data_IF_829852226059
#
_entry.id   IF_829852226059
#
_cell.length_a   1.000
_cell.length_b   1.000
_cell.length_c   1.000
_cell.angle_alpha   90.00
_cell.angle_beta   90.00
_cell.angle_gamma   90.00
#
_symmetry.space_group_name_H-M   'P 1'
#
loop_
_entity.id
_entity.type
_entity.pdbx_description
1 polymer ?
#
# COMPACT_ATOMS: atom_id res chain seq x y z
N UNK A 1 -18.11 -23.84 -3.23
CA UNK A 1 -17.33 -24.80 -3.49
C UNK A 1 -17.55 -25.43 -1.77
N UNK A 2 -19.32 -26.10 -2.01
CA UNK A 2 -19.42 -26.96 -0.65
C UNK A 2 -19.42 -28.56 -0.71
N UNK A 3 -18.20 -28.90 0.23
CA UNK A 3 -17.93 -30.23 0.49
C UNK A 3 -19.06 -30.75 1.25
N UNK A 4 -19.72 -32.00 0.71
CA UNK A 4 -21.11 -32.62 1.11
C UNK A 4 -19.85 -33.48 2.61
N UNK A 5 -20.30 -33.07 3.87
CA UNK A 5 -19.65 -33.45 5.31
C UNK A 5 -20.85 -34.82 5.20
N UNK A 6 -20.54 -36.33 4.43
CA UNK A 6 -20.62 -37.41 5.33
C UNK A 6 -20.38 -37.88 5.92
N UNK A 7 -21.48 -38.35 6.70
CA UNK A 7 -22.02 -39.54 8.06
C UNK A 7 -21.16 -39.19 8.89
N UNK A 8 -21.94 -39.25 10.18
CA UNK A 8 -22.06 -39.72 11.76
C UNK A 8 -21.61 -40.95 11.50
N UNK A 9 -20.18 -41.05 13.17
CA UNK A 9 -20.03 -42.01 13.23
C UNK A 9 -21.12 -42.79 13.94
N UNK A 10 -21.25 -44.13 13.64
CA UNK A 10 -22.77 -44.84 13.90
C UNK A 10 -22.98 -45.02 15.80
N UNK A 11 -24.19 -44.41 16.31
CA UNK A 11 -24.55 -44.34 17.51
C UNK A 11 -24.76 -42.84 17.70
N UNK A 12 -25.87 -43.05 18.06
CA UNK A 12 -26.79 -41.90 18.84
C UNK A 12 -26.17 -41.81 20.20
N UNK A 13 -25.01 -40.81 20.97
CA UNK A 13 -24.48 -40.76 22.05
C UNK A 13 -25.52 -40.98 23.23
N UNK A 14 -25.14 -41.70 24.17
CA UNK A 14 -25.84 -43.00 25.04
C UNK A 14 -26.53 -41.79 26.16
N UNK A 15 -27.22 -41.79 26.89
CA UNK A 15 -28.40 -40.41 27.32
C UNK A 15 -27.49 -40.17 28.32
N UNK A 16 -26.94 -41.36 28.98
CA UNK A 16 -26.40 -40.52 30.21
C UNK A 16 -25.17 -40.13 29.94
N UNK A 17 -24.03 -40.14 29.00
CA UNK A 17 -23.01 -39.44 28.26
C UNK A 17 -23.46 -37.74 28.39
N UNK A 18 -24.74 -37.84 27.26
CA UNK A 18 -25.65 -36.54 27.70
C UNK A 18 -25.42 -36.03 28.43
N UNK A 19 -26.45 -36.81 29.65
CA UNK A 19 -26.83 -36.19 31.02
C UNK A 19 -25.52 -35.33 31.61
N UNK A 20 -24.45 -36.54 31.47
CA UNK A 20 -23.26 -36.08 32.03
C UNK A 20 -22.66 -34.58 31.68
N UNK A 21 -22.57 -35.02 30.65
CA UNK A 21 -22.17 -33.88 29.41
C UNK A 21 -22.89 -32.09 30.32
N UNK A 22 -24.11 -32.35 30.23
CA UNK A 22 -24.88 -31.43 30.31
C UNK A 22 -24.35 -30.92 31.99
N UNK A 23 -24.96 -32.00 32.91
CA UNK A 23 -24.58 -31.53 34.36
C UNK A 23 -23.09 -30.93 34.36
N UNK A 24 -22.18 -31.20 34.02
CA UNK A 24 -20.94 -30.89 34.51
C UNK A 24 -20.00 -29.74 33.69
N UNK A 25 -21.35 -29.38 32.51
CA UNK A 25 -20.63 -27.82 31.73
C UNK A 25 -19.84 -27.05 32.48
N UNK A 26 -20.56 -26.36 34.00
CA UNK A 26 -20.10 -25.15 34.28
C UNK A 26 -18.80 -26.01 35.10
N UNK A 27 -18.61 -26.75 35.41
CA UNK A 27 -17.27 -27.01 36.05
C UNK A 27 -15.83 -27.45 35.20
N UNK A 28 -16.38 -27.72 33.54
CA UNK A 28 -15.13 -27.90 32.53
C UNK A 28 -15.10 -26.69 32.34
N UNK A 29 -15.99 -25.78 32.10
CA UNK A 29 -15.72 -24.47 32.04
C UNK A 29 -14.85 -23.52 32.68
N UNK A 30 -15.03 -23.73 33.57
CA UNK A 30 -14.48 -23.17 35.22
C UNK A 30 -12.36 -23.65 35.32
N UNK A 31 -12.54 -25.30 34.83
CA UNK A 31 -11.36 -25.34 34.88
C UNK A 31 -10.86 -24.99 33.60
N UNK A 32 -11.14 -25.25 32.18
CA UNK A 32 -10.82 -24.33 31.17
C UNK A 32 -10.33 -22.75 31.26
N UNK A 33 -10.99 -22.20 32.08
CA UNK A 33 -11.04 -20.66 32.28
C UNK A 33 -9.65 -20.57 33.32
N UNK A 34 -9.60 -21.57 34.45
CA UNK A 34 -8.54 -21.56 35.14
C UNK A 34 -6.83 -21.81 34.39
N UNK A 35 -7.18 -22.72 33.52
CA UNK A 35 -5.86 -23.46 32.67
C UNK A 35 -5.52 -22.42 32.40
N UNK A 36 -6.41 -21.76 31.33
CA UNK A 36 -5.78 -20.26 30.75
C UNK A 36 -5.09 -19.39 31.03
N UNK A 37 -5.52 -19.43 32.25
CA UNK A 37 -4.56 -18.25 33.19
C UNK A 37 -3.42 -18.54 33.83
N UNK A 38 -2.78 -19.72 34.16
CA UNK A 38 -2.31 -20.56 34.35
C UNK A 38 -0.95 -20.80 33.51
N UNK A 39 -1.63 -21.23 32.00
CA UNK A 39 -0.70 -21.42 30.96
C UNK A 39 -0.72 -20.45 30.63
N UNK A 40 -1.23 -19.52 30.02
CA UNK A 40 -1.04 -18.14 28.98
C UNK A 40 -0.48 -16.90 29.50
N UNK A 41 0.85 -16.82 29.76
CA UNK A 41 0.99 -15.67 30.67
C UNK A 41 0.72 -14.37 29.59
N UNK A 42 0.46 -14.41 28.74
CA UNK A 42 -0.42 -13.16 28.16
C UNK A 42 -1.26 -12.98 28.38
N UNK A 43 -2.27 -14.02 28.81
CA UNK A 43 -3.86 -14.08 28.70
C UNK A 43 -3.85 -13.31 30.84
N UNK A 44 -3.12 -13.18 31.37
CA UNK A 44 -3.09 -12.74 32.53
C UNK A 44 -2.66 -11.11 32.79
N UNK A 45 -2.17 -10.75 30.97
CA UNK A 45 -1.54 -8.75 31.44
C UNK A 45 -3.14 -9.03 30.60
N UNK A 46 -4.15 -9.48 29.81
CA UNK A 46 -5.01 -8.86 29.63
C UNK A 46 -5.82 -8.01 30.20
N UNK A 47 -6.45 -6.76 29.91
CA UNK A 47 -7.90 -5.84 30.83
C UNK A 47 -8.44 -7.24 31.41
N UNK A 48 -9.59 -6.27 32.34
CA UNK A 48 -10.34 -7.50 32.82
C UNK A 48 -11.35 -7.99 32.16
N UNK A 49 -11.99 -7.13 31.18
CA UNK A 49 -13.13 -7.29 30.42
C UNK A 49 -12.65 -8.15 29.25
N UNK A 50 -11.38 -7.97 28.62
CA UNK A 50 -10.70 -8.71 27.56
C UNK A 50 -10.91 -10.37 28.57
N UNK A 51 -10.36 -10.58 29.18
CA UNK A 51 -10.68 -11.81 30.01
C UNK A 51 -11.55 -12.52 30.21
N UNK A 52 -12.83 -11.35 31.04
CA UNK A 52 -13.92 -11.52 30.94
C UNK A 52 -14.73 -12.44 29.77
N UNK A 53 -14.48 -11.47 27.95
CA UNK A 53 -15.03 -12.13 27.15
C UNK A 53 -14.19 -13.22 26.47
N UNK A 54 -12.89 -13.46 26.77
CA UNK A 54 -12.70 -14.56 26.43
C UNK A 54 -12.97 -16.13 26.94
N UNK A 55 -13.15 -15.83 29.02
CA UNK A 55 -13.81 -16.58 29.75
C UNK A 55 -15.19 -17.23 28.87
N UNK A 56 -16.41 -15.79 28.63
CA UNK A 56 -17.18 -16.21 27.96
C UNK A 56 -17.19 -16.94 26.80
N UNK A 57 -16.09 -16.76 25.64
CA UNK A 57 -16.02 -17.37 24.26
C UNK A 57 -15.91 -18.45 25.34
N UNK A 58 -15.02 -18.94 25.61
CA UNK A 58 -14.75 -20.59 26.09
C UNK A 58 -15.82 -21.41 26.72
N UNK A 59 -16.30 -20.72 27.21
CA UNK A 59 -17.63 -21.30 27.81
C UNK A 59 -19.17 -21.33 26.94
N UNK A 60 -19.23 -20.72 25.85
CA UNK A 60 -20.00 -20.86 24.79
C UNK A 60 -19.55 -21.98 23.95
N UNK A 61 -18.50 -21.88 24.07
CA UNK A 61 -17.72 -23.04 22.61
C UNK A 61 -18.09 -24.33 23.59
N UNK A 62 -17.61 -25.18 24.66
CA UNK A 62 -18.30 -25.59 25.53
C UNK A 62 -19.42 -26.03 25.27
N UNK A 63 -20.81 -24.76 25.40
CA UNK A 63 -21.94 -25.44 25.44
C UNK A 63 -22.30 -25.46 24.10
N UNK A 64 -21.84 -24.57 23.06
CA UNK A 64 -21.87 -25.36 21.36
C UNK A 64 -21.62 -26.46 21.17
N UNK A 65 -20.79 -27.56 21.80
CA UNK A 65 -20.08 -28.70 21.57
C UNK A 65 -21.47 -29.51 21.87
N UNK A 66 -21.61 -29.78 23.34
CA UNK A 66 -22.79 -30.10 24.05
C UNK A 66 -23.83 -30.37 23.21
N UNK A 67 -24.58 -29.18 22.51
CA UNK A 67 -25.83 -28.83 21.60
C UNK A 67 -25.66 -29.62 20.42
N UNK A 68 -24.42 -29.35 19.78
CA UNK A 68 -24.14 -30.45 18.67
C UNK A 68 -23.64 -31.69 19.03
N UNK A 69 -23.21 -31.99 19.81
CA UNK A 69 -23.44 -33.52 20.00
C UNK A 69 -24.41 -34.11 20.35
N UNK A 70 -25.38 -33.39 21.19
CA UNK A 70 -26.82 -33.84 20.98
C UNK A 70 -27.65 -33.82 19.74
N UNK A 71 -27.29 -32.70 18.77
CA UNK A 71 -27.93 -32.46 17.61
C UNK A 71 -27.28 -32.82 16.40
N UNK A 72 -26.60 -33.89 15.89
CA UNK A 72 -25.59 -34.40 15.11
C UNK A 72 -25.77 -33.79 13.50
N UNK A 73 -27.10 -33.62 13.65
CA UNK A 73 -27.98 -33.19 12.16
C UNK A 73 -27.45 -32.19 11.52
N UNK A 74 -27.12 -30.82 12.16
CA UNK A 74 -26.97 -29.63 12.80
C UNK A 74 -25.72 -29.86 12.17
N UNK A 75 -25.30 -28.60 10.95
CA UNK A 75 -23.74 -28.33 10.91
C UNK A 75 -23.04 -27.73 11.66
N UNK A 76 -22.15 -27.70 11.37
CA UNK A 76 -21.20 -27.30 13.02
C UNK A 76 -21.16 -26.22 12.26
N UNK A 77 -20.63 -25.35 11.00
CA UNK A 77 -20.82 -24.55 10.90
C UNK A 77 -21.83 -22.95 11.17
N UNK A 78 -23.50 -23.55 11.30
CA UNK A 78 -24.10 -23.33 12.15
C UNK A 78 -24.09 -22.74 13.43
N UNK A 79 -23.77 -23.40 14.45
CA UNK A 79 -23.59 -23.49 15.90
C UNK A 79 -22.26 -22.34 16.26
N UNK A 80 -21.07 -22.18 14.78
CA UNK A 80 -19.76 -21.48 15.22
C UNK A 80 -20.84 -20.48 14.75
N UNK A 81 -21.45 -19.61 14.42
CA UNK A 81 -22.21 -18.53 14.54
C UNK A 81 -21.95 -17.64 15.68
N UNK A 82 -21.24 -18.23 17.37
CA UNK A 82 -21.05 -17.71 17.97
C UNK A 82 -19.80 -17.04 17.75
N UNK A 83 -18.80 -17.41 17.27
CA UNK A 83 -17.54 -16.54 16.42
C UNK A 83 -17.92 -15.67 15.65
N UNK A 84 -18.78 -15.31 14.86
CA UNK A 84 -19.39 -14.46 13.79
C UNK A 84 -19.98 -13.25 14.81
N UNK A 85 -20.41 -13.37 15.92
CA UNK A 85 -20.69 -12.23 16.81
C UNK A 85 -19.38 -12.10 17.80
N UNK A 86 -18.35 -12.47 17.60
CA UNK A 86 -17.37 -11.90 18.26
C UNK A 86 -17.44 -10.58 18.08
N UNK A 87 -17.02 -9.59 19.16
CA UNK A 87 -16.82 -8.32 18.68
C UNK A 87 -15.60 -7.82 18.13
N UNK A 88 -15.76 -6.91 16.99
CA UNK A 88 -14.65 -6.63 16.61
C UNK A 88 -13.90 -6.29 17.20
N UNK A 89 -13.73 -5.38 17.96
CA UNK A 89 -12.71 -5.35 19.11
C UNK A 89 -12.13 -6.65 19.54
N UNK A 90 -12.26 -7.74 19.88
CA UNK A 90 -11.92 -9.11 19.88
C UNK A 90 -10.67 -9.28 19.03
N UNK A 91 -11.01 -9.25 17.80
CA UNK A 91 -10.14 -9.85 16.42
C UNK A 91 -8.93 -8.57 16.52
N UNK A 92 -9.25 -7.35 16.83
CA UNK A 92 -8.15 -6.32 17.43
C UNK A 92 -7.31 -6.42 18.10
N UNK A 93 -7.77 -6.83 19.57
CA UNK A 93 -6.58 -7.05 20.63
C UNK A 93 -5.92 -8.36 20.91
N UNK A 94 -6.74 -9.60 20.16
CA UNK A 94 -6.32 -10.78 20.33
C UNK A 94 -5.32 -11.45 18.90
N UNK A 95 -4.72 -12.08 18.69
CA UNK A 95 -3.85 -12.70 17.50
C UNK A 95 -4.54 -13.62 17.03
N UNK A 96 -4.38 -14.33 16.06
CA UNK A 96 -5.24 -15.47 15.89
C UNK A 96 -4.46 -16.53 16.59
N UNK A 97 -3.01 -16.49 16.94
CA UNK A 97 -2.05 -17.74 17.32
C UNK A 97 -2.73 -17.36 18.90
N UNK A 98 -2.66 -16.42 19.76
CA UNK A 98 -3.57 -16.51 20.49
C UNK A 98 -4.89 -17.46 21.00
N UNK A 99 -5.64 -16.99 20.20
CA UNK A 99 -6.93 -17.35 19.90
C UNK A 99 -6.58 -18.99 19.36
N UNK A 100 -5.89 -19.52 18.61
CA UNK A 100 -5.98 -20.94 18.67
C UNK A 100 -5.31 -22.06 20.39
N UNK A 101 -4.39 -20.66 20.62
CA UNK A 101 -3.81 -21.20 21.67
C UNK A 101 -4.84 -21.37 23.32
N UNK A 102 -5.83 -20.13 22.76
CA UNK A 102 -7.54 -20.72 23.74
C UNK A 102 -7.76 -21.96 23.24
N UNK A 103 -8.35 -21.71 22.11
CA UNK A 103 -8.80 -23.27 21.81
C UNK A 103 -8.43 -24.38 21.92
N UNK A 104 -6.61 -24.55 21.56
CA UNK A 104 -6.20 -25.95 22.07
C UNK A 104 -6.27 -26.39 23.68
N UNK A 105 -5.97 -25.19 24.60
CA UNK A 105 -6.20 -25.71 25.88
C UNK A 105 -7.94 -26.35 26.60
N UNK A 106 -8.83 -25.47 25.74
CA UNK A 106 -10.43 -25.38 26.25
C UNK A 106 -10.35 -26.97 25.74
N UNK A 107 -10.29 -27.59 24.34
CA UNK A 107 -10.24 -29.21 23.72
C UNK A 107 -9.52 -30.07 24.54
N UNK A 108 -8.31 -29.62 25.35
CA UNK A 108 -6.95 -30.02 26.24
C UNK A 108 -7.77 -30.71 27.42
N UNK A 109 -8.86 -29.29 27.81
CA UNK A 109 -9.14 -29.73 29.19
C UNK A 109 -10.59 -30.74 28.97
N UNK A 110 -11.07 -30.40 28.07
CA UNK A 110 -12.46 -31.39 27.59
C UNK A 110 -11.99 -32.98 27.06
N UNK A 111 -11.19 -33.07 26.56
CA UNK A 111 -10.38 -34.15 26.09
C UNK A 111 -10.16 -35.13 27.48
N UNK A 112 -9.09 -34.55 28.51
CA UNK A 112 -8.84 -35.17 29.63
C UNK A 112 -10.09 -35.32 30.54
N UNK A 113 -11.12 -34.90 30.60
CA UNK A 113 -12.27 -35.32 31.19
C UNK A 113 -13.25 -36.21 30.58
N UNK A 114 -13.17 -36.49 29.37
CA UNK A 114 -14.18 -37.53 28.71
C UNK A 114 -13.82 -39.21 29.46
N UNK A 115 -12.55 -39.61 30.34
CA UNK A 115 -13.14 -40.50 30.95
C UNK A 115 -14.26 -40.56 32.07
N UNK A 116 -14.36 -39.30 32.27
CA UNK A 116 -15.25 -38.49 33.75
C UNK A 116 -16.58 -38.49 33.30
N UNK A 117 -16.55 -37.68 31.99
CA UNK A 117 -18.12 -37.60 31.48
C UNK A 117 -18.37 -38.63 30.22
N UNK A 118 -18.27 -39.85 30.11
CA UNK A 118 -18.42 -40.58 28.49
C UNK A 118 -18.78 -41.85 29.72
N UNK A 119 -19.90 -42.48 29.16
CA UNK A 119 -19.77 -43.91 29.63
C UNK A 119 -18.54 -45.11 29.02
N UNK A 120 -18.03 -46.01 29.41
CA UNK A 120 -17.16 -46.82 28.93
C UNK A 120 -17.06 -46.81 26.96
N UNK A 121 -18.76 -46.98 26.75
CA UNK A 121 -18.35 -47.42 25.33
C UNK A 121 -18.56 -46.71 24.58
N UNK A 122 -19.05 -45.27 25.29
CA UNK A 122 -18.95 -44.09 24.39
C UNK A 122 -17.56 -43.26 24.12
N UNK A 123 -16.53 -43.77 24.97
CA UNK A 123 -15.41 -42.84 25.33
C UNK A 123 -14.76 -42.13 23.95
N UNK A 124 -14.62 -43.59 23.30
CA UNK A 124 -13.74 -43.20 21.78
C UNK A 124 -14.75 -42.51 20.66
N UNK A 125 -15.85 -42.58 21.04
CA UNK A 125 -16.88 -41.36 19.81
C UNK A 125 -17.24 -40.49 20.39
N UNK A 126 -16.98 -40.17 22.08
CA UNK A 126 -16.96 -38.59 22.56
C UNK A 126 -16.00 -38.36 22.10
N UNK A 127 -14.62 -38.55 22.38
CA UNK A 127 -12.91 -38.17 22.01
C UNK A 127 -13.17 -37.65 20.66
N UNK A 128 -13.77 -38.34 19.66
CA UNK A 128 -13.82 -38.31 17.94
C UNK A 128 -14.69 -37.06 17.73
N UNK A 129 -15.62 -37.16 18.35
CA UNK A 129 -16.89 -36.02 18.77
C UNK A 129 -15.76 -34.67 18.37
N UNK A 130 -15.30 -34.50 20.08
CA UNK A 130 -14.47 -33.51 20.51
C UNK A 130 -13.72 -32.74 19.44
N UNK A 131 -12.51 -33.97 18.81
CA UNK A 131 -11.44 -33.27 17.98
C UNK A 131 -12.30 -33.29 16.28
N UNK A 132 -13.30 -33.69 16.01
CA UNK A 132 -14.03 -33.36 14.83
C UNK A 132 -14.55 -31.60 15.40
N UNK A 133 -15.16 -31.53 16.25
CA UNK A 133 -15.83 -30.30 16.63
C UNK A 133 -14.78 -28.38 16.82
N UNK A 134 -14.03 -29.38 17.37
CA UNK A 134 -12.71 -28.30 17.64
C UNK A 134 -11.67 -28.44 15.97
N UNK A 135 -11.93 -29.37 15.32
CA UNK A 135 -11.35 -28.63 13.94
C UNK A 135 -12.22 -27.92 12.92
N UNK A 136 -13.60 -27.81 13.45
CA UNK A 136 -14.88 -26.91 12.50
C UNK A 136 -14.37 -25.66 13.42
N UNK A 137 -14.28 -25.50 14.70
CA UNK A 137 -13.86 -24.01 15.37
C UNK A 137 -12.87 -23.50 14.76
N UNK A 138 -11.57 -24.22 14.78
CA UNK A 138 -10.34 -23.58 14.44
C UNK A 138 -10.92 -23.24 13.06
N UNK A 139 -10.98 -23.70 12.02
CA UNK A 139 -11.42 -23.39 10.72
C UNK A 139 -12.61 -21.50 10.66
N UNK A 140 -13.80 -21.97 11.42
CA UNK A 140 -14.28 -20.72 11.41
C UNK A 140 -13.49 -19.72 12.58
N UNK A 141 -13.03 -19.63 13.33
CA UNK A 141 -11.62 -18.48 13.79
C UNK A 141 -10.44 -18.38 12.98
N UNK A 142 -9.86 -19.18 11.87
CA UNK A 142 -8.79 -18.43 10.84
C UNK A 142 -10.16 -17.60 9.83
N UNK A 143 -11.48 -18.05 9.60
CA UNK A 143 -11.85 -17.30 8.57
C UNK A 143 -12.34 -16.14 9.29
N UNK A 144 -12.63 -15.88 10.07
CA UNK A 144 -12.98 -14.31 10.89
C UNK A 144 -11.54 -13.66 11.17
N UNK A 145 -11.04 -14.35 11.38
CA UNK A 145 -8.99 -13.27 11.21
C UNK A 145 -8.98 -13.32 9.74
N UNK A 146 -9.25 -13.98 8.55
CA UNK A 146 -9.12 -13.87 7.58
C UNK A 146 -9.79 -12.41 6.67
N UNK A 147 -11.26 -12.75 6.99
CA UNK A 147 -12.01 -11.47 6.74
C UNK A 147 -11.52 -10.39 7.32
N UNK A 148 -11.39 -10.54 8.78
CA UNK A 148 -10.77 -8.90 9.21
C UNK A 148 -9.61 -8.51 9.04
N UNK A 149 -8.77 -9.54 8.95
CA UNK A 149 -8.01 -8.81 7.84
C UNK A 149 -7.93 -8.43 6.36
N UNK A 150 -8.48 -8.70 5.88
CA UNK A 150 -8.82 -8.19 4.17
C UNK A 150 -9.54 -6.84 4.44
N UNK A 151 -10.79 -6.72 5.68
CA UNK A 151 -11.24 -5.80 5.84
C UNK A 151 -10.48 -4.98 6.25
N UNK A 152 -9.49 -4.65 6.88
CA UNK A 152 -8.39 -3.89 7.20
C UNK A 152 -7.66 -3.27 6.12
N UNK A 153 -7.42 -4.32 5.31
CA UNK A 153 -6.42 -4.14 4.47
C UNK A 153 -7.20 -2.72 3.54
N UNK A 154 -8.57 -2.85 2.85
CA UNK A 154 -9.36 -2.03 2.33
C UNK A 154 -9.75 -0.86 2.85
N UNK A 155 -10.31 -0.81 4.56
CA UNK A 155 -9.88 0.21 5.42
C UNK A 155 -8.90 1.14 5.59
N UNK A 156 -7.40 0.24 5.25
CA UNK A 156 -6.40 1.52 5.45
C UNK A 156 -6.25 1.30 3.99
N UNK A 157 -6.15 0.76 2.82
CA UNK A 157 -6.03 1.42 1.31
C UNK A 157 -6.66 2.50 1.59
N UNK A 158 -8.30 2.30 1.91
CA UNK A 158 -9.91 3.58 1.54
C UNK A 158 -9.14 4.99 2.33
N UNK A 159 -8.48 4.81 3.58
CA UNK A 159 -7.81 5.90 4.42
C UNK A 159 -6.93 6.78 3.34
N UNK A 160 -6.38 5.70 2.70
CA UNK A 160 -4.30 6.15 2.36
C UNK A 160 -5.16 6.93 1.16
N UNK A 161 -6.49 6.39 0.24
CA UNK A 161 -6.85 7.02 -0.95
C UNK A 161 -7.25 8.32 -0.74
N UNK A 162 -8.34 8.60 0.40
CA UNK A 162 -8.67 9.97 0.08
C UNK A 162 -7.60 10.90 1.28
N UNK A 163 -7.01 10.00 2.18
CA UNK A 163 -5.21 11.27 2.49
C UNK A 163 -4.87 11.69 1.23
N UNK A 164 -4.33 10.87 -0.05
CA UNK A 164 -3.57 11.56 -1.03
C UNK A 164 -4.12 11.76 -1.74
N UNK A 165 -5.75 11.84 -1.96
CA UNK A 165 -6.99 12.96 -2.72
C UNK A 165 -7.00 13.89 -1.91
N UNK A 166 -6.43 14.52 -0.59
CA UNK A 166 -6.55 15.62 0.08
C UNK A 166 -5.06 16.37 -0.10
N UNK A 167 -3.83 15.68 0.11
CA UNK A 167 -3.14 16.07 -0.54
C UNK A 167 -2.79 16.40 -1.81
N UNK A 168 -3.26 15.79 -2.82
CA UNK A 168 -3.47 16.27 -4.62
C UNK A 168 -3.79 17.07 -4.29
N UNK A 169 -5.47 18.02 -3.86
CA UNK A 169 -5.95 18.89 -3.87
C UNK A 169 -5.13 20.22 -2.92
N UNK A 170 -4.70 19.67 -2.04
CA UNK A 170 -3.85 21.03 -1.44
C UNK A 170 -4.63 21.26 -0.03
N UNK A 171 -5.18 20.48 0.56
CA UNK A 171 -6.12 20.67 1.75
C UNK A 171 -5.15 20.20 2.83
N UNK A 172 -4.82 21.66 3.77
CA UNK A 172 -3.67 20.96 5.11
C UNK A 172 -4.71 21.41 5.83
N UNK A 173 -6.30 21.10 6.08
CA UNK A 173 -7.03 20.70 7.46
C UNK A 173 -6.05 20.25 8.23
N UNK A 174 -6.61 20.65 9.87
CA UNK A 174 -6.06 19.57 10.85
C UNK A 174 -7.07 17.57 10.50
N UNK A 175 -8.25 17.85 9.82
CA UNK A 175 -8.63 16.93 9.27
C UNK A 175 -7.44 15.57 8.54
N UNK A 176 -6.91 16.20 7.64
CA UNK A 176 -5.87 15.28 6.67
C UNK A 176 -4.85 15.69 7.42
N UNK A 177 -4.16 16.57 8.17
CA UNK A 177 -3.04 16.48 9.33
C UNK A 177 -3.20 15.05 9.95
N UNK A 178 -4.21 14.98 10.66
CA UNK A 178 -4.29 13.52 11.89
C UNK A 178 -4.28 12.63 11.27
N UNK A 179 -4.87 12.57 9.90
CA UNK A 179 -5.39 11.16 9.01
C UNK A 179 -3.66 10.78 8.77
N UNK A 180 -3.05 11.76 7.80
CA UNK A 180 -1.26 11.39 7.59
C UNK A 180 -0.74 10.93 8.59
N UNK A 181 -0.99 11.57 9.54
CA UNK A 181 -0.49 10.89 11.14
C UNK A 181 -1.40 9.54 11.28
N UNK A 182 -2.61 9.60 11.64
CA UNK A 182 -2.98 7.95 11.98
C UNK A 182 -2.13 7.09 10.72
N UNK A 183 -1.84 7.26 9.22
CA UNK A 183 -0.86 6.14 8.40
C UNK A 183 0.22 5.96 8.95
N UNK A 184 1.09 6.56 9.63
CA UNK A 184 2.37 6.57 10.57
C UNK A 184 3.22 7.37 9.48
N UNK A 185 3.20 8.48 8.60
CA UNK A 185 3.66 9.31 8.14
C UNK A 185 4.30 10.12 8.97
N UNK A 186 5.61 10.38 8.93
CA UNK A 186 6.59 11.10 10.03
C UNK A 186 7.44 12.25 9.60
N UNK A 187 7.43 12.62 8.22
CA UNK A 187 7.75 13.22 7.32
C UNK A 187 9.27 13.37 7.31
N UNK A 188 10.35 11.98 7.16
CA UNK A 188 11.35 12.51 7.03
C UNK A 188 12.09 12.29 5.64
N UNK A 189 12.65 13.54 5.82
CA UNK A 189 13.45 13.98 4.38
C UNK A 189 12.23 15.00 3.66
N UNK A 190 12.74 14.81 2.19
CA UNK A 190 12.04 15.68 0.92
C UNK A 190 10.93 14.43 0.45
N UNK A 191 9.71 15.55 -0.04
CA UNK A 191 8.72 14.11 -0.57
C UNK A 191 8.60 14.02 -2.35
N UNK A 192 8.88 13.05 -2.81
CA UNK A 192 8.27 12.87 -4.29
C UNK A 192 7.17 12.49 -4.60
N UNK A 193 6.05 13.06 -5.60
CA UNK A 193 5.29 11.96 -6.30
C UNK A 193 5.62 11.69 -7.64
N UNK A 194 4.89 10.27 -7.88
CA UNK A 194 5.25 9.29 -9.06
C UNK A 194 4.22 9.16 -9.59
N UNK A 195 4.10 9.43 -11.36
CA UNK A 195 2.53 9.25 -11.71
C UNK A 195 2.71 8.43 -12.62
N UNK A 196 1.73 7.25 -12.75
CA UNK A 196 2.08 6.44 -14.16
C UNK A 196 0.51 5.30 -14.07
N UNK A 197 0.83 4.78 -15.15
CA UNK A 197 -0.71 3.72 -15.29
C UNK A 197 -0.33 2.82 -14.26
N UNK A 198 -1.81 2.64 -14.00
CA UNK A 198 -2.37 1.30 -12.99
C UNK A 198 -1.62 0.04 -13.40
N UNK A 199 -1.16 -0.98 -12.68
CA UNK A 199 -1.13 -1.97 -12.86
C UNK A 199 -2.14 -2.99 -13.81
N UNK A 200 -2.50 -3.67 -15.06
CA UNK A 200 -3.86 -4.16 -15.44
C UNK A 200 -4.32 -5.46 -13.99
N UNK A 201 -3.36 -5.95 -12.92
CA UNK A 201 -4.28 -6.80 -12.25
C UNK A 201 -4.00 -5.83 -10.73
N UNK A 202 -5.25 -5.29 -10.87
CA UNK A 202 -5.33 -4.50 -9.28
C UNK A 202 -6.09 -5.32 -8.45
N UNK A 203 -5.78 -6.57 -7.57
CA UNK A 203 -6.85 -7.43 -6.52
C UNK A 203 -6.20 -6.93 -5.39
N UNK A 204 -6.77 -7.67 -4.15
CA UNK A 204 -6.66 -7.49 -2.72
C UNK A 204 -5.19 -8.05 -2.62
N UNK A 205 -4.76 -6.99 -2.13
CA UNK A 205 -3.21 -6.98 -1.64
C UNK A 205 -2.34 -6.34 -2.41
N UNK A 206 -2.85 -5.69 -3.92
CA UNK A 206 -2.12 -5.29 -4.52
C UNK A 206 -1.01 -4.17 -4.17
N UNK A 207 -1.84 -2.67 -3.34
CA UNK A 207 -1.82 -1.54 -2.90
C UNK A 207 -0.21 -2.02 -1.81
N UNK A 208 -0.41 -3.17 -1.13
CA UNK A 208 0.99 -3.64 0.07
C UNK A 208 2.11 -4.41 -0.84
N UNK A 209 1.84 -5.05 -2.20
CA UNK A 209 2.76 -5.56 -2.84
C UNK A 209 3.82 -4.20 -3.09
N UNK A 210 2.81 -3.07 -3.54
CA UNK A 210 3.83 -1.95 -4.41
C UNK A 210 4.28 -1.08 -3.28
N UNK A 211 3.61 -1.15 -2.11
CA UNK A 211 4.06 -0.38 -0.88
C UNK A 211 5.66 -1.09 -0.25
N UNK A 212 5.07 -2.47 0.01
CA UNK A 212 6.20 -3.13 -0.17
C UNK A 212 7.59 -3.12 -0.84
N UNK A 213 7.47 -2.63 -2.20
CA UNK A 213 8.47 -2.46 -3.20
C UNK A 213 9.12 -0.90 -3.46
N UNK A 214 8.22 0.29 -2.71
CA UNK A 214 8.36 1.72 -2.48
C UNK A 214 9.51 2.00 -1.21
N UNK A 215 9.37 1.18 -0.58
CA UNK A 215 9.54 1.27 0.82
C UNK A 215 11.11 0.90 1.16
N UNK A 216 11.22 -0.25 -0.28
CA UNK A 216 12.95 -0.43 -0.07
C UNK A 216 13.51 0.63 -0.71
N UNK A 217 13.01 1.86 -1.45
CA UNK A 217 13.80 2.87 -2.27
C UNK A 217 12.99 4.04 -1.63
N UNK A 218 12.71 4.40 -0.41
CA UNK A 218 11.61 5.43 0.24
C UNK A 218 11.55 5.27 1.58
N UNK A 219 11.64 5.76 2.79
CA UNK A 219 11.44 5.90 4.13
C UNK A 219 9.83 5.83 4.14
N UNK A 220 9.22 6.29 3.70
CA UNK A 220 7.55 6.47 3.61
C UNK A 220 7.09 6.59 2.50
N UNK A 221 5.97 5.75 1.95
CA UNK A 221 5.05 5.93 1.00
C UNK A 221 3.33 5.82 1.01
N UNK A 222 2.83 6.37 0.19
CA UNK A 222 1.29 6.18 0.32
C UNK A 222 1.14 5.90 -1.16
N UNK A 223 0.17 5.17 -1.50
CA UNK A 223 -0.43 4.75 -2.59
C UNK A 223 -1.93 4.96 -2.89
N UNK A 224 -2.06 5.60 -3.76
CA UNK A 224 -3.39 5.61 -4.94
C UNK A 224 -3.59 4.84 -5.96
N UNK A 225 -4.67 4.15 -6.15
CA UNK A 225 -5.05 4.06 -7.63
C UNK A 225 -6.27 4.64 -8.02
N UNK A 226 -6.40 5.68 -8.99
CA UNK A 226 -7.43 6.22 -9.11
C UNK A 226 -7.87 5.77 -10.84
N UNK A 227 -8.72 5.40 -10.98
CA UNK A 227 -9.02 4.52 -12.37
C UNK A 227 -8.15 3.66 -12.93
N UNK A 228 -7.13 4.60 -13.84
CA UNK A 228 -6.23 3.96 -14.76
C UNK A 228 -4.39 4.13 -14.36
N UNK A 229 -4.77 5.00 -12.85
CA UNK A 229 -3.42 5.71 -12.30
C UNK A 229 -2.97 5.21 -11.22
N UNK A 230 -2.06 4.83 -10.92
CA UNK A 230 -0.96 4.69 -9.97
C UNK A 230 -0.26 6.00 -9.14
N UNK A 231 -0.63 6.23 -8.43
CA UNK A 231 -0.06 7.25 -8.09
C UNK A 231 0.74 7.18 -6.51
N UNK A 232 2.23 7.48 -6.56
CA UNK A 232 3.09 7.12 -5.15
C UNK A 232 3.24 8.43 -4.98
N UNK A 233 3.09 8.95 -3.44
CA UNK A 233 3.95 9.73 -2.80
C UNK A 233 4.54 9.05 -1.68
N UNK A 234 6.05 10.05 -2.07
CA UNK A 234 7.29 8.80 -1.76
C UNK A 234 8.00 10.21 -0.59
N UNK A 235 8.13 9.88 0.60
CA UNK A 235 8.82 10.28 1.66
C UNK A 235 10.23 9.80 1.59
N UNK A 236 11.54 10.67 1.92
CA UNK A 236 13.25 10.75 2.22
C UNK A 236 13.87 9.62 1.31
N UNK A 237 12.93 10.75 0.14
CA UNK A 237 14.06 10.08 -1.07
C UNK A 237 14.99 10.74 -1.97
N UNK A 238 16.31 10.59 -1.04
CA UNK A 238 17.21 11.55 -1.23
C UNK A 238 17.99 11.83 -2.14
N UNK A 239 17.54 10.93 -3.84
CA UNK A 239 18.21 10.90 -5.15
C UNK A 239 17.46 10.76 -5.73
N UNK A 240 16.25 11.37 -6.17
CA UNK A 240 15.16 10.92 -7.08
C UNK A 240 15.22 10.22 -8.36
N UNK A 241 16.53 10.90 -9.51
CA UNK A 241 16.62 10.39 -10.49
C UNK A 241 17.98 8.93 -10.32
N UNK A 242 18.39 8.64 -9.03
CA UNK A 242 18.98 7.49 -9.11
C UNK A 242 17.80 6.42 -8.60
N UNK A 243 16.63 6.45 -7.84
CA UNK A 243 16.32 5.64 -6.75
C UNK A 243 15.14 5.83 -7.35
N UNK A 244 14.38 5.94 -8.58
CA UNK A 244 13.00 5.82 -8.73
C UNK A 244 13.35 4.63 -9.84
N UNK A 245 13.75 4.87 -10.87
CA UNK A 245 14.06 4.03 -12.08
C UNK A 245 13.43 2.36 -11.58
N UNK A 246 14.06 2.51 -10.46
CA UNK A 246 13.79 0.85 -9.71
C UNK A 246 12.35 0.40 -9.31
N UNK A 247 11.39 1.40 -9.84
CA UNK A 247 9.77 1.49 -8.66
C UNK A 247 9.44 1.40 -9.82
N UNK A 248 10.18 1.90 -11.33
CA UNK A 248 8.85 1.67 -12.76
C UNK A 248 8.17 0.64 -13.08
N UNK A 249 8.95 -0.52 -12.17
CA UNK A 249 8.04 -2.14 -12.27
C UNK A 249 6.92 -1.80 -11.79
N UNK A 250 6.77 -1.17 -10.86
CA UNK A 250 5.18 -1.40 -10.06
C UNK A 250 4.21 -0.88 -10.88
N UNK A 251 4.52 0.25 -11.87
CA UNK A 251 3.60 0.94 -12.59
C UNK A 251 3.24 -0.35 -13.64
N UNK A 252 2.15 0.05 -14.62
CA UNK A 252 1.32 -0.63 -15.73
C UNK A 252 2.29 -0.08 -16.89
N UNK A 253 2.21 -0.69 -18.35
CA UNK A 253 2.37 -0.39 -19.52
C UNK A 253 2.24 1.31 -19.39
N UNK A 254 3.54 1.67 -20.30
CA UNK A 254 3.53 3.22 -20.66
C UNK A 254 3.91 4.18 -19.90
N UNK A 255 4.26 5.36 -19.74
CA UNK A 255 4.85 6.73 -19.00
C UNK A 255 4.72 6.55 -17.94
N UNK A 256 5.65 6.83 -17.00
CA UNK A 256 6.14 6.65 -15.73
C UNK A 256 6.65 8.35 -15.10
N UNK A 257 6.38 8.96 -14.70
CA UNK A 257 6.84 10.82 -14.73
C UNK A 257 6.76 11.04 -13.12
N UNK A 258 7.66 11.22 -12.40
CA UNK A 258 7.64 11.84 -11.14
C UNK A 258 8.14 13.29 -11.50
N UNK A 259 7.42 13.82 -10.31
CA UNK A 259 7.45 15.57 -10.29
C UNK A 259 9.36 16.00 -9.32
N UNK A 260 9.37 17.33 -9.15
CA UNK A 260 10.16 17.66 -8.18
C UNK A 260 9.89 17.66 -6.72
N UNK A 261 11.23 17.38 -6.42
CA UNK A 261 11.30 17.12 -4.81
C UNK A 261 10.76 18.40 -3.73
N UNK A 262 9.68 18.12 -2.62
CA UNK A 262 9.27 19.01 -1.87
C UNK A 262 9.51 18.84 -0.33
N UNK A 263 9.58 19.82 0.41
CA UNK A 263 9.89 19.70 2.12
C UNK A 263 8.95 19.06 2.52
N UNK A 264 7.73 18.83 2.77
CA UNK A 264 6.60 18.44 3.33
C UNK A 264 5.50 17.71 2.24
N UNK A 265 4.69 16.55 2.90
CA UNK A 265 4.12 15.50 2.18
C UNK A 265 2.73 16.92 1.69
N UNK A 266 2.34 17.74 2.63
CA UNK A 266 1.23 18.90 2.34
C UNK A 266 1.61 20.30 0.84
N UNK A 267 3.09 19.88 0.50
CA UNK A 267 3.46 20.17 -0.38
C UNK A 267 3.48 19.66 -1.72
N UNK A 268 3.13 18.44 -1.17
CA UNK A 268 3.32 17.14 -2.65
C UNK A 268 2.17 17.40 -3.50
N UNK A 269 1.63 18.53 -3.34
CA UNK A 269 0.23 19.01 -4.54
C UNK A 269 1.51 19.31 -5.85
N UNK A 270 2.59 20.18 -5.27
CA UNK A 270 3.26 20.52 -6.30
C UNK A 270 4.09 19.85 -6.84
N UNK A 271 4.31 18.88 -6.59
CA UNK A 271 5.23 17.68 -7.41
C UNK A 271 4.27 16.87 -8.01
N UNK A 272 3.07 16.67 -7.53
CA UNK A 272 2.12 15.58 -8.57
C UNK A 272 1.52 16.50 -9.44
N UNK A 273 1.10 18.04 -9.51
CA UNK A 273 0.53 18.89 -10.72
C UNK A 273 1.78 18.35 -11.60
N UNK A 274 2.71 18.47 -11.54
CA UNK A 274 3.98 18.46 -12.56
C UNK A 274 4.28 16.78 -12.91
N UNK A 275 4.22 15.68 -12.21
CA UNK A 275 4.51 14.93 -12.39
C UNK A 275 3.05 14.55 -13.50
N UNK A 276 1.67 14.50 -12.82
CA UNK A 276 0.88 14.86 -13.71
C UNK A 276 0.37 15.27 -14.97
N UNK A 277 1.36 16.41 -15.25
CA UNK A 277 1.29 17.33 -16.28
C UNK A 277 2.07 16.57 -17.34
N UNK A 278 3.45 16.25 -16.49
CA UNK A 278 4.83 15.41 -17.55
C UNK A 278 4.01 13.96 -18.10
N UNK A 279 2.91 13.38 -17.23
CA UNK A 279 2.41 11.71 -17.66
C UNK A 279 1.63 12.20 -18.96
N UNK A 280 0.80 13.17 -18.99
CA UNK A 280 -0.17 13.69 -20.23
C UNK A 280 0.82 13.98 -21.13
N UNK A 281 2.15 14.70 -20.67
CA UNK A 281 2.64 15.23 -21.96
C UNK A 281 3.82 14.09 -22.99
N UNK A 282 4.48 13.16 -22.19
CA UNK A 282 5.22 12.53 -22.15
C UNK A 282 5.00 11.80 -23.52
N UNK A 283 4.01 11.06 -23.85
CA UNK A 283 2.90 10.56 -25.36
C UNK A 283 3.72 11.09 -26.52
N UNK A 284 4.05 12.94 -26.48
CA UNK A 284 4.46 13.60 -27.57
C UNK A 284 6.23 12.82 -27.61
N UNK A 285 6.87 12.53 -26.82
CA UNK A 285 8.12 11.59 -26.47
C UNK A 285 8.47 10.14 -26.06
N UNK A 286 8.48 9.63 -27.37
CA UNK A 286 8.22 8.17 -27.44
C UNK A 286 9.65 7.54 -26.47
N UNK A 287 10.66 7.92 -26.46
CA UNK A 287 12.38 7.91 -26.57
C UNK A 287 12.18 8.38 -25.01
N UNK A 288 11.32 9.24 -24.39
CA UNK A 288 11.37 9.39 -23.02
C UNK A 288 11.93 7.89 -21.92
N UNK A 289 12.81 8.56 -21.07
CA UNK A 289 13.17 7.32 -20.19
C UNK A 289 12.20 7.27 -19.00
N UNK A 290 12.13 5.71 -18.81
CA UNK A 290 11.64 5.26 -17.69
C UNK A 290 11.48 4.74 -16.46
N UNK A 291 11.59 5.79 -15.30
CA UNK A 291 10.46 7.20 -15.12
C UNK A 291 11.50 7.70 -15.81
N UNK A 292 10.83 8.89 -16.17
CA UNK A 292 10.94 10.27 -16.41
C UNK A 292 10.94 11.73 -15.92
N UNK A 293 11.73 12.49 -15.39
CA UNK A 293 11.57 13.71 -14.49
C UNK A 293 10.47 14.65 -15.37
N UNK A 294 9.58 15.07 -14.60
CA UNK A 294 8.52 16.27 -15.26
C UNK A 294 9.23 17.10 -15.68
N UNK A 295 10.35 17.66 -15.04
CA UNK A 295 11.28 18.92 -15.73
C UNK A 295 11.81 18.38 -17.26
N UNK A 296 12.56 17.38 -17.66
CA UNK A 296 12.71 16.87 -18.63
C UNK A 296 12.34 17.06 -20.03
N UNK A 297 10.31 17.05 -19.47
CA UNK A 297 9.38 16.81 -20.37
C UNK A 297 8.61 18.37 -20.16
N UNK A 298 9.68 19.71 -20.15
CA UNK A 298 9.02 20.57 -20.42
C UNK A 298 8.67 21.58 -22.04
N UNK A 299 9.26 20.86 -22.86
CA UNK A 299 8.39 21.32 -24.36
C UNK A 299 6.75 20.96 -24.65
N UNK A 300 7.27 19.42 -24.15
CA UNK A 300 6.15 18.76 -24.53
C UNK A 300 4.95 19.33 -23.23
N UNK A 301 5.11 19.43 -22.76
CA UNK A 301 4.18 20.13 -21.37
C UNK A 301 3.49 21.77 -22.27
N UNK A 302 4.57 22.06 -22.38
CA UNK A 302 3.98 24.16 -22.68
C UNK A 302 3.57 23.28 -24.31
N UNK A 303 3.77 22.71 -24.76
CA UNK A 303 3.00 22.24 -26.14
C UNK A 303 1.20 21.86 -25.75
N UNK A 304 0.95 21.19 -24.65
CA UNK A 304 -0.08 20.58 -24.56
C UNK A 304 -0.93 21.25 -22.93
N UNK A 305 -0.41 22.93 -23.03
CA UNK A 305 -0.71 23.98 -22.84
C UNK A 305 -0.90 24.03 -21.21
N UNK A 306 0.51 23.65 -20.23
CA UNK A 306 0.89 24.10 -19.39
C UNK A 306 1.69 25.11 -19.11
N UNK A 307 0.86 26.21 -18.78
CA UNK A 307 1.76 27.47 -18.55
C UNK A 307 3.03 27.37 -17.74
N UNK A 308 2.88 26.62 -16.25
CA UNK A 308 3.44 26.47 -15.79
C UNK A 308 5.26 25.70 -16.06
N UNK A 309 5.29 24.77 -17.56
CA UNK A 309 6.21 24.50 -18.12
C UNK A 309 6.87 25.93 -18.94
N UNK A 310 5.87 26.27 -19.93
CA UNK A 310 6.52 27.66 -20.18
C UNK A 310 6.91 28.52 -19.55
N UNK A 311 6.51 28.51 -18.33
CA UNK A 311 7.20 29.83 -17.65
C UNK A 311 8.30 29.38 -16.95
N UNK A 312 8.69 27.93 -16.20
CA UNK A 312 9.67 27.51 -15.87
C UNK A 312 10.69 27.17 -17.15
N UNK A 313 10.88 26.99 -18.34
CA UNK A 313 11.52 27.31 -19.50
C UNK A 313 11.66 29.13 -20.07
N UNK A 314 11.14 29.50 -19.44
CA UNK A 314 10.82 31.19 -19.17
C UNK A 314 12.36 31.87 -18.50
N UNK A 315 12.13 31.45 -16.89
CA UNK A 315 12.49 31.45 -15.75
C UNK A 315 13.88 30.38 -15.67
N UNK A 316 14.17 29.72 -16.11
CA UNK A 316 15.57 29.10 -16.15
C UNK A 316 16.28 28.67 -17.28
N UNK A 317 15.86 29.32 -18.17
CA UNK A 317 16.71 29.14 -19.63
C UNK A 317 16.77 30.52 -20.61
N UNK A 318 15.62 31.04 -20.95
CA UNK A 318 15.87 32.20 -21.19
C UNK A 318 15.94 33.54 -20.62
N UNK A 319 15.81 33.93 -19.47
CA UNK A 319 16.06 34.91 -18.76
C UNK A 319 17.46 35.00 -18.31
N UNK A 320 18.48 33.89 -17.75
CA UNK A 320 19.72 34.10 -18.02
C UNK A 320 20.65 33.84 -18.83
N UNK A 321 20.01 33.23 -20.09
CA UNK A 321 20.59 33.66 -21.28
C UNK A 321 20.43 34.69 -22.14
N UNK A 322 19.12 35.17 -22.13
CA UNK A 322 19.21 37.19 -22.55
C UNK A 322 19.53 38.17 -21.64
N UNK A 323 19.33 37.60 -20.60
CA UNK A 323 20.26 38.54 -19.91
C UNK A 323 21.98 38.86 -19.98
N UNK A 324 22.76 37.42 -20.58
CA UNK A 324 23.81 37.42 -20.79
C UNK A 324 24.91 38.70 -21.57
N UNK A 325 26.00 39.58 -21.48
CA UNK A 325 26.31 39.89 -22.44
C UNK A 325 27.24 39.43 -23.44
N UNK A 326 27.11 38.87 -23.89
CA UNK A 326 28.31 37.90 -24.52
C UNK A 326 27.65 37.35 -25.78
N UNK A 327 26.25 37.60 -26.45
CA UNK A 327 26.05 37.26 -27.83
C UNK A 327 25.77 35.95 -28.25
N UNK A 328 25.78 34.97 -26.60
CA UNK A 328 24.78 33.67 -26.64
C UNK A 328 24.16 33.59 -27.13
N UNK A 329 22.63 34.56 -26.99
CA UNK A 329 21.50 33.97 -28.00
C UNK A 329 21.57 34.59 -29.20
N UNK A 330 22.26 35.34 -29.94
CA UNK A 330 22.73 35.37 -31.27
C UNK A 330 23.36 34.20 -31.65
N UNK A 331 24.27 33.39 -31.08
CA UNK A 331 24.99 32.26 -31.87
C UNK A 331 24.46 30.93 -31.11
N UNK A 332 23.52 31.05 -30.21
CA UNK A 332 22.27 29.88 -30.93
C UNK A 332 21.06 29.98 -31.35
N UNK A 333 20.74 31.19 -32.16
CA UNK A 333 19.41 31.29 -32.51
C UNK A 333 20.28 31.32 -34.11
N UNK A 334 21.55 31.62 -34.11
CA UNK A 334 22.50 31.06 -35.28
C UNK A 334 22.75 29.75 -35.79
N UNK A 335 23.05 28.89 -34.87
CA UNK A 335 23.55 27.80 -35.03
C UNK A 335 22.11 26.70 -35.24
N UNK A 336 21.01 26.99 -34.88
CA UNK A 336 19.06 26.25 -35.03
C UNK A 336 19.42 26.69 -35.93
N UNK A 337 19.26 28.24 -36.99
CA UNK A 337 18.75 28.41 -38.00
C UNK A 337 19.99 27.96 -39.17
N UNK A 338 21.11 27.63 -39.08
CA UNK A 338 21.88 26.86 -40.24
C UNK A 338 22.29 25.37 -40.28
N UNK A 339 21.21 24.59 -39.30
CA UNK A 339 20.94 23.29 -39.11
C UNK A 339 22.05 23.04 -38.12
N UNK A 340 22.18 23.55 -37.14
CA UNK A 340 23.16 22.88 -36.07
C UNK A 340 24.20 22.38 -36.49
N UNK A 341 25.07 23.43 -36.87
CA UNK A 341 26.57 23.19 -37.92
C UNK A 341 26.98 24.70 -37.68
N UNK A 342 28.50 23.60 -36.44
CA UNK A 342 29.51 25.08 -36.08
C UNK A 342 30.31 26.00 -36.82
N UNK A 343 30.52 25.38 -38.31
CA UNK A 343 31.13 25.87 -39.08
C UNK A 343 30.41 26.65 -40.10
N UNK A 344 29.09 26.74 -40.09
CA UNK A 344 27.86 27.21 -40.62
C UNK A 344 27.82 28.12 -39.96
N UNK A 345 27.65 28.67 -38.69
CA UNK A 345 27.19 28.97 -37.84
C UNK A 345 28.47 30.25 -37.66
N UNK A 346 29.61 29.29 -37.69
CA UNK A 346 31.07 30.42 -37.43
C UNK A 346 31.48 31.48 -39.25
N UNK A 347 31.12 31.00 -40.20
CA UNK A 347 30.56 31.96 -41.37
C UNK A 347 29.65 33.01 -41.25
N UNK A 348 28.63 32.38 -40.54
CA UNK A 348 27.43 33.35 -40.48
C UNK A 348 27.40 34.38 -39.19
N UNK A 349 28.24 34.44 -38.81
CA UNK A 349 28.57 35.27 -37.17
C UNK A 349 30.19 35.96 -37.49
N UNK A 350 31.11 35.38 -38.92
CA UNK A 350 32.02 36.00 -39.06
C UNK A 350 33.22 35.74 -37.75
N UNK A 351 33.21 34.72 -37.27
CA UNK A 351 34.33 34.12 -35.83
C UNK A 351 34.22 32.95 -36.51
N UNK A 352 35.84 33.01 -35.44
CA UNK A 352 36.20 31.41 -35.60
C UNK A 352 35.98 30.22 -34.91
N UNK A 353 35.49 29.73 -35.41
CA UNK A 353 34.82 27.54 -35.20
C UNK A 353 34.88 27.61 -33.79
N UNK A 354 36.03 27.99 -33.02
CA UNK A 354 36.34 27.84 -31.42
C UNK A 354 35.09 28.69 -30.92
N UNK A 355 34.98 29.98 -30.74
CA UNK A 355 34.47 30.86 -30.58
C UNK A 355 32.98 30.37 -30.46
N UNK A 356 32.32 30.04 -31.40
CA UNK A 356 31.00 28.99 -31.55
C UNK A 356 30.99 28.51 -30.37
N UNK A 357 32.02 27.53 -30.64
CA UNK A 357 32.16 26.16 -29.48
C UNK A 357 32.53 26.64 -28.35
N UNK A 358 33.37 27.42 -28.12
CA UNK A 358 33.15 28.04 -26.04
C UNK A 358 32.08 28.86 -26.03
N UNK A 359 31.34 29.64 -26.97
CA UNK A 359 29.72 30.38 -26.69
C UNK A 359 28.80 29.38 -26.16
N UNK A 360 28.66 28.03 -27.51
CA UNK A 360 27.74 27.06 -27.31
C UNK A 360 27.57 26.14 -26.06
N UNK A 361 29.21 26.14 -25.10
CA UNK A 361 29.44 25.32 -24.19
C UNK A 361 29.48 26.11 -22.54
N UNK A 362 29.21 27.97 -22.76
CA UNK A 362 28.88 28.76 -22.12
C UNK A 362 27.20 28.52 -22.13
N UNK A 363 26.59 28.35 -22.89
CA UNK A 363 25.00 27.92 -22.48
C UNK A 363 24.53 27.06 -22.22
N UNK A 364 25.83 25.72 -22.24
CA UNK A 364 25.17 24.54 -21.47
C UNK A 364 25.81 24.70 -19.92
N UNK A 365 26.60 25.80 -19.60
CA UNK A 365 27.36 25.95 -18.36
C UNK A 365 26.03 27.02 -17.39
N UNK A 366 25.07 27.79 -18.37
CA UNK A 366 24.10 28.96 -17.48
C UNK A 366 23.19 28.47 -17.33
N UNK A 367 22.55 27.37 -18.32
CA UNK A 367 21.51 26.69 -18.76
C UNK A 367 21.07 25.06 -17.90
N UNK A 368 22.49 24.67 -18.00
CA UNK A 368 22.26 22.90 -17.79
C UNK A 368 22.03 21.97 -19.09
N UNK A 369 21.43 22.73 -20.12
CA UNK A 369 21.54 22.24 -21.52
C UNK A 369 22.53 22.34 -21.93
N UNK A 370 22.73 20.96 -23.32
CA UNK A 370 23.76 21.08 -23.90
C UNK A 370 23.00 21.15 -25.40
N UNK A 371 23.37 22.39 -26.19
CA UNK A 371 23.27 22.69 -27.31
C UNK A 371 23.29 21.65 -28.85
N UNK A 372 24.79 20.34 -28.24
CA UNK A 372 25.23 19.54 -29.08
C UNK A 372 24.57 18.45 -28.69
N UNK A 373 23.43 18.61 -28.04
CA UNK A 373 22.42 17.20 -27.39
C UNK A 373 21.17 17.36 -28.18
N UNK A 374 20.54 16.64 -29.01
CA UNK A 374 19.36 17.03 -29.75
C UNK A 374 17.84 17.29 -29.25
N UNK A 375 18.40 16.42 -27.51
CA UNK A 375 17.20 16.71 -27.02
C UNK A 375 17.11 18.04 -26.18
N UNK A 376 18.13 18.42 -25.52
CA UNK A 376 18.66 19.70 -25.08
C UNK A 376 18.77 20.99 -25.84
N UNK A 377 18.84 20.92 -27.35
CA UNK A 377 18.85 21.28 -28.49
C UNK A 377 17.50 22.29 -28.15
N UNK A 378 16.02 21.23 -28.45
CA UNK A 378 15.17 21.05 -28.63
C UNK A 378 14.16 22.05 -27.62
N UNK A 379 15.05 21.24 -26.59
CA UNK A 379 14.39 22.48 -24.71
C UNK A 379 14.63 23.78 -24.97
N UNK A 380 16.43 24.14 -25.54
CA UNK A 380 16.61 25.37 -25.85
C UNK A 380 16.07 26.01 -26.89
N UNK A 381 15.83 25.43 -27.91
CA UNK A 381 14.62 26.28 -29.01
C UNK A 381 13.53 26.74 -28.87
N UNK A 382 12.64 25.90 -27.52
CA UNK A 382 11.42 26.10 -27.15
C UNK A 382 11.63 27.06 -26.50
N UNK A 383 12.17 27.14 -25.59
CA UNK A 383 12.53 28.33 -24.53
C UNK A 383 13.13 29.61 -25.18
N UNK A 384 13.77 29.64 -26.19
CA UNK A 384 13.83 30.94 -27.09
C UNK A 384 12.65 31.35 -27.32
N UNK A 385 12.02 30.37 -28.22
CA UNK A 385 10.30 31.20 -28.38
C UNK A 385 9.18 31.57 -27.75
N UNK A 386 9.64 30.73 -26.77
CA UNK A 386 8.37 31.08 -25.42
C UNK A 386 9.07 32.33 -24.49
N UNK A 387 10.30 33.01 -24.57
CA UNK A 387 10.60 34.14 -24.21
C UNK A 387 10.63 35.17 -24.85
N UNK A 388 10.98 35.25 -26.09
CA UNK A 388 10.90 36.10 -27.16
C UNK A 388 9.68 36.73 -27.19
#
# INVERSE_FOLDING_TARGET
>A
MTWPLRNRPAGSPHPRTLDNLKANLGQVSTVAVQRLSTSLPWFSQLRADERSELGLLAQRGISSFVRWYENPQEPVWVLTEVFKQAPTELTRSISLQNALQVLRIVVDVVEEKVPELAQPSDESALREAVLRFSREVAFAAADVYAKAAENRGSWDARLESLVVDGILRGDRSDSIRSRVAALGWTDQGQVTVMVGTAPATTGPGSVDKIRRSATRHAAECLVSIQTDRLILVLGGVSDPRRALPKLASVFGEGPVVFGPSVDTVFDAKYSADRASAGFRATSAWPQAPRPVDSEDVWPERAMSGDPLALRAMVDAVWEPLSSSSTGLVDTLSTYFSVGNSLEATSRELFVHANTVRYRLRRVCDITGWDPLIPRDAFVLHCAMVAGA
#
